data_IF_481252612995
#
_entry.id   IF_481252612995
#
_cell.length_a   1.000
_cell.length_b   1.000
_cell.length_c   1.000
_cell.angle_alpha   90.00
_cell.angle_beta   90.00
_cell.angle_gamma   90.00
#
_symmetry.space_group_name_H-M   'P 1'
#
loop_
_entity.id
_entity.type
_entity.pdbx_description
1 polymer ?
#
# COMPACT_ATOMS: atom_id res chain seq x y z
N UNK A 1 -29.53 43.02 -20.73
CA UNK A 1 -29.12 44.12 -19.74
C UNK A 1 -28.50 43.70 -18.47
N UNK A 2 -27.61 42.73 -18.70
CA UNK A 2 -26.87 41.90 -17.11
C UNK A 2 -25.56 41.04 -17.66
N UNK A 3 -24.81 42.02 -18.65
CA UNK A 3 -23.81 41.54 -19.05
C UNK A 3 -22.72 42.28 -19.74
N UNK A 4 -22.60 43.57 -19.10
CA UNK A 4 -21.75 44.96 -19.07
C UNK A 4 -21.43 45.73 -18.18
N UNK A 5 -20.96 44.84 -17.09
CA UNK A 5 -20.62 45.51 -15.49
C UNK A 5 -19.76 44.95 -14.87
N UNK A 6 -19.43 43.87 -15.75
CA UNK A 6 -17.83 42.90 -14.86
C UNK A 6 -16.41 43.15 -15.65
N UNK A 7 -16.64 44.07 -16.43
CA UNK A 7 -15.19 44.44 -16.97
C UNK A 7 -14.52 45.12 -16.76
N UNK A 8 -14.81 46.51 -15.55
CA UNK A 8 -14.00 47.35 -15.15
C UNK A 8 -13.36 47.52 -13.37
N UNK A 9 -13.26 46.22 -13.24
CA UNK A 9 -12.52 46.21 -11.87
C UNK A 9 -10.94 45.69 -11.94
N UNK A 10 -10.40 45.28 -13.37
CA UNK A 10 -9.02 44.15 -13.10
C UNK A 10 -8.01 44.83 -13.23
N UNK A 11 -7.88 46.37 -13.34
CA UNK A 11 -7.03 47.35 -13.66
C UNK A 11 -5.83 48.02 -12.36
N UNK A 12 -6.03 48.20 -11.08
CA UNK A 12 -5.42 48.26 -10.32
C UNK A 12 -4.46 47.77 -9.37
N UNK A 13 -4.44 46.95 -9.35
CA UNK A 13 -3.47 45.91 -8.27
C UNK A 13 -2.23 44.97 -9.06
N UNK A 14 -1.53 45.70 -9.93
CA UNK A 14 -0.39 45.46 -10.75
C UNK A 14 0.67 45.75 -10.45
N UNK A 15 1.59 46.85 -9.71
CA UNK A 15 2.63 47.40 -9.41
C UNK A 15 3.53 47.52 -7.71
N UNK A 16 3.27 46.48 -6.74
CA UNK A 16 3.77 46.31 -5.61
C UNK A 16 4.06 44.94 -4.97
N UNK A 17 5.09 44.15 -6.01
CA UNK A 17 5.99 43.02 -5.67
C UNK A 17 7.17 42.40 -6.59
N UNK A 18 7.77 43.53 -6.50
CA UNK A 18 9.11 43.46 -6.89
C UNK A 18 10.45 43.61 -5.65
N UNK A 19 10.15 43.34 -4.43
CA UNK A 19 11.23 43.87 -3.52
C UNK A 19 11.90 43.09 -2.62
N UNK A 20 11.47 41.73 -2.45
CA UNK A 20 11.71 40.79 -1.77
C UNK A 20 11.72 39.23 -2.21
N UNK A 21 13.04 39.02 -2.83
CA UNK A 21 13.69 38.38 -3.22
C UNK A 21 15.46 38.19 -2.54
N UNK A 22 15.61 38.61 -1.70
CA UNK A 22 17.00 38.33 -0.83
C UNK A 22 17.07 37.34 -0.05
N UNK A 23 17.44 36.10 0.02
CA UNK A 23 18.13 35.33 0.47
C UNK A 23 17.95 34.85 1.84
N UNK A 24 16.64 34.14 2.12
CA UNK A 24 16.42 33.79 3.54
C UNK A 24 17.55 32.04 3.38
N UNK A 25 18.18 32.42 4.14
CA UNK A 25 18.98 30.97 4.34
C UNK A 25 18.03 29.87 5.29
N UNK A 26 17.85 28.74 4.56
CA UNK A 26 16.91 27.98 5.68
C UNK A 26 17.13 27.93 7.18
N UNK A 27 16.54 28.76 8.13
CA UNK A 27 17.15 28.84 9.57
C UNK A 27 16.50 27.62 9.84
N UNK A 28 18.21 26.80 10.66
CA UNK A 28 18.15 26.20 11.50
C UNK A 28 16.94 25.88 12.35
N UNK A 29 15.98 24.32 12.28
CA UNK A 29 15.16 25.04 13.09
C UNK A 29 15.55 24.63 14.31
N UNK A 30 15.83 25.67 15.17
CA UNK A 30 16.17 25.52 16.27
C UNK A 30 15.52 24.24 17.26
N UNK A 31 15.97 23.43 17.54
CA UNK A 31 15.27 22.35 18.70
C UNK A 31 14.62 22.98 18.99
N UNK A 32 13.27 23.22 19.56
CA UNK A 32 12.45 23.16 20.62
C UNK A 32 12.69 22.56 22.00
N UNK A 33 13.31 22.82 22.68
CA UNK A 33 13.81 22.52 24.07
C UNK A 33 12.69 21.43 24.89
N UNK A 34 11.76 20.89 24.13
CA UNK A 34 10.94 19.54 24.58
C UNK A 34 11.55 18.76 24.96
N UNK A 35 11.76 18.05 26.26
CA UNK A 35 12.12 16.74 26.69
C UNK A 35 11.41 15.66 26.13
N UNK A 36 11.52 14.61 24.60
CA UNK A 36 11.87 13.85 24.20
C UNK A 36 12.54 12.74 24.81
N UNK A 37 11.76 11.19 25.56
CA UNK A 37 12.29 10.66 25.21
C UNK A 37 11.63 8.98 24.75
N UNK A 38 12.37 8.40 24.28
CA UNK A 38 11.88 6.91 24.28
C UNK A 38 12.32 5.93 25.04
N UNK A 39 11.28 5.26 25.90
CA UNK A 39 11.72 3.63 26.28
C UNK A 39 11.26 2.40 25.82
N UNK A 40 12.65 1.93 25.69
CA UNK A 40 12.24 0.75 24.90
C UNK A 40 12.61 -0.69 26.20
N UNK A 41 11.48 -1.36 25.88
CA UNK A 41 11.31 -2.50 27.18
C UNK A 41 11.36 -3.83 26.48
N UNK A 42 12.00 -4.62 26.56
CA UNK A 42 12.14 -6.08 26.23
C UNK A 42 12.00 -7.22 27.28
N UNK A 43 10.74 -7.68 27.28
CA UNK A 43 10.06 -8.73 28.54
C UNK A 43 9.88 -10.11 28.18
N UNK A 44 11.04 -10.72 29.31
CA UNK A 44 11.13 -11.88 29.11
C UNK A 44 9.36 -12.95 28.47
N UNK A 45 9.34 -13.61 27.14
CA UNK A 45 8.03 -14.14 26.75
C UNK A 45 7.94 -13.35 25.40
N UNK A 46 8.53 -13.05 24.74
CA UNK A 46 8.83 -11.61 23.74
C UNK A 46 8.16 -10.90 22.87
N UNK A 47 7.72 -10.05 24.21
CA UNK A 47 7.10 -8.65 24.27
C UNK A 47 8.23 -7.91 23.94
N UNK A 48 8.08 -6.98 23.21
CA UNK A 48 8.40 -5.54 23.37
C UNK A 48 8.06 -4.39 23.36
N UNK A 49 8.07 -3.69 24.16
CA UNK A 49 7.16 -2.31 24.13
C UNK A 49 8.18 -1.04 24.23
N UNK A 50 7.68 0.14 23.34
CA UNK A 50 8.34 1.05 23.38
C UNK A 50 7.17 2.40 23.22
N UNK A 51 7.69 2.98 24.04
CA UNK A 51 6.96 4.27 25.16
C UNK A 51 7.74 5.39 24.47
N UNK A 52 6.88 6.91 23.80
CA UNK A 52 7.42 7.81 23.51
C UNK A 52 6.38 8.94 24.65
N UNK A 53 7.68 9.33 25.41
CA UNK A 53 7.04 10.62 26.50
C UNK A 53 7.58 11.83 26.29
N UNK A 54 6.88 12.85 26.03
CA UNK A 54 7.07 14.46 26.02
C UNK A 54 6.78 14.98 27.66
N UNK A 55 8.05 15.95 27.81
CA UNK A 55 7.69 16.46 29.01
C UNK A 55 7.32 15.99 30.10
N UNK A 56 6.89 14.38 30.30
CA UNK A 56 7.31 13.21 30.92
C UNK A 56 5.80 12.96 31.07
N UNK A 57 4.90 12.71 30.17
CA UNK A 57 3.87 12.38 29.56
C UNK A 57 3.97 11.74 28.52
N UNK A 58 3.78 10.33 28.37
CA UNK A 58 3.13 9.48 27.36
C UNK A 58 2.42 9.92 25.92
N UNK A 59 3.18 9.92 24.90
CA UNK A 59 2.55 10.41 24.03
C UNK A 59 1.94 9.27 23.32
N UNK A 60 2.78 8.12 23.28
CA UNK A 60 2.57 6.96 21.93
C UNK A 60 2.93 5.61 23.04
N UNK A 61 2.58 5.28 22.47
CA UNK A 61 2.70 3.60 23.22
C UNK A 61 2.30 2.47 22.18
N UNK A 62 3.61 1.26 21.75
CA UNK A 62 3.41 0.20 21.13
C UNK A 62 3.87 -0.70 22.10
N UNK A 63 3.18 -1.90 21.21
CA UNK A 63 3.50 -3.10 21.74
C UNK A 63 3.41 -4.29 20.60
N UNK A 64 4.40 -5.09 20.78
CA UNK A 64 4.81 -6.21 19.89
C UNK A 64 4.91 -7.30 20.49
N UNK A 65 4.40 -8.37 19.93
CA UNK A 65 4.64 -9.54 20.37
C UNK A 65 5.27 -10.10 19.20
N UNK A 66 6.14 -11.14 20.03
CA UNK A 66 7.68 -11.61 18.59
C UNK A 66 6.10 -13.21 18.24
N UNK A 67 5.59 -13.79 19.08
CA UNK A 67 4.85 -14.62 18.57
C UNK A 67 3.83 -14.32 17.49
N UNK A 68 3.05 -13.42 17.78
CA UNK A 68 2.38 -12.63 16.70
C UNK A 68 2.93 -11.81 15.31
N UNK A 69 3.58 -13.51 14.72
CA UNK A 69 4.30 -12.90 13.17
C UNK A 69 3.83 -12.69 12.70
N UNK A 70 3.89 -11.36 11.78
CA UNK A 70 2.96 -10.39 11.03
C UNK A 70 3.25 -11.19 10.04
N UNK A 71 2.32 -11.74 9.17
CA UNK A 71 2.15 -12.49 8.00
C UNK A 71 2.55 -11.55 6.89
N UNK A 72 1.88 -10.33 7.02
CA UNK A 72 1.61 -9.08 5.50
C UNK A 72 2.74 -9.49 4.73
N UNK A 73 2.57 -9.10 3.84
CA UNK A 73 3.53 -9.80 2.57
C UNK A 73 4.26 -11.49 2.35
N UNK A 74 3.77 -11.97 3.35
CA UNK A 74 4.23 -13.31 3.22
C UNK A 74 3.97 -14.01 2.15
N UNK A 75 4.26 -14.90 1.56
CA UNK A 75 4.22 -15.56 0.00
C UNK A 75 3.86 -17.07 0.51
N UNK A 76 2.74 -17.87 0.27
CA UNK A 76 2.19 -18.98 0.69
C UNK A 76 2.18 -20.47 -0.45
N UNK A 77 2.36 -21.43 -0.34
CA UNK A 77 1.54 -21.75 -1.29
C UNK A 77 -0.34 -22.84 -1.19
N UNK A 78 -1.10 -21.61 -1.39
CA UNK A 78 -1.79 -21.73 -1.40
C UNK A 78 -2.93 -23.01 -1.69
N UNK A 79 -4.15 -23.61 -1.34
CA UNK A 79 -5.01 -24.72 -2.59
C UNK A 79 -6.31 -23.94 -1.89
N UNK A 80 -7.31 -23.80 -3.29
CA UNK A 80 -8.49 -23.64 -3.07
C UNK A 80 -9.54 -24.40 -2.60
N UNK A 81 -10.08 -23.60 -1.65
CA UNK A 81 -10.91 -24.36 -0.64
C UNK A 81 -12.14 -24.89 -1.13
N UNK A 82 -13.40 -23.48 -1.29
CA UNK A 82 -14.18 -23.50 -2.15
C UNK A 82 -14.11 -21.88 -2.49
N UNK A 83 -15.69 -21.81 -3.42
CA UNK A 83 -15.73 -20.86 -4.26
C UNK A 83 -16.74 -20.30 -4.22
N UNK A 84 -16.99 -18.49 -3.72
CA UNK A 84 -18.30 -18.06 -3.79
C UNK A 84 -18.43 -17.44 -4.39
N UNK A 85 -19.63 -17.53 -5.45
CA UNK A 85 -19.99 -16.89 -6.74
C UNK A 85 -20.48 -15.50 -7.00
N UNK A 86 -21.16 -15.04 -5.37
CA UNK A 86 -21.78 -14.09 -5.39
C UNK A 86 -20.83 -12.51 -5.18
N UNK A 87 -19.73 -13.27 -4.05
CA UNK A 87 -18.60 -12.68 -3.61
C UNK A 87 -17.96 -12.24 -4.84
N UNK A 88 -18.06 -13.15 -5.89
CA UNK A 88 -16.46 -13.47 -6.60
C UNK A 88 -15.23 -13.34 -6.39
N UNK A 89 -15.38 -14.53 -5.46
CA UNK A 89 -14.10 -14.99 -4.83
C UNK A 89 -14.35 -16.46 -3.92
N UNK A 90 -12.39 -16.33 -4.38
CA UNK A 90 -12.39 -17.89 -3.63
C UNK A 90 -11.89 -17.71 -2.13
N UNK A 91 -12.00 -19.07 -1.43
CA UNK A 91 -11.70 -19.21 -0.16
C UNK A 91 -10.59 -20.37 0.08
N UNK A 92 -9.32 -19.96 0.08
CA UNK A 92 -7.70 -20.41 0.15
C UNK A 92 -7.38 -20.99 1.03
N UNK A 93 -6.97 -21.92 2.18
CA UNK A 93 -6.69 -22.85 2.46
C UNK A 93 -4.63 -22.57 2.30
N UNK A 94 -4.05 -21.45 2.92
CA UNK A 94 -2.66 -21.17 3.20
C UNK A 94 -1.85 -21.87 3.88
N UNK A 95 -2.29 -22.61 4.76
CA UNK A 95 -1.80 -23.38 5.92
C UNK A 95 -2.05 -22.34 7.21
N UNK A 96 -3.08 -21.79 7.45
CA UNK A 96 -3.74 -20.86 8.52
C UNK A 96 -4.58 -21.51 8.92
N UNK A 97 -4.94 -21.33 10.46
CA UNK A 97 -6.59 -21.79 11.10
C UNK A 97 -7.67 -21.22 10.09
N UNK A 98 -7.36 -20.34 9.55
CA UNK A 98 -8.32 -19.98 8.54
C UNK A 98 -8.00 -19.35 7.16
N UNK A 99 -9.57 -19.76 6.25
CA UNK A 99 -8.96 -19.69 4.75
C UNK A 99 -8.42 -18.21 4.61
N UNK A 100 -7.89 -17.69 3.68
CA UNK A 100 -7.86 -16.60 3.04
C UNK A 100 -8.68 -16.50 1.98
N UNK A 101 -9.12 -15.19 1.73
CA UNK A 101 -10.18 -14.46 1.12
C UNK A 101 -9.26 -13.64 -0.30
N UNK A 102 -9.54 -14.65 -1.44
CA UNK A 102 -9.21 -14.03 -2.68
C UNK A 102 -10.42 -13.79 -3.55
N UNK A 103 -10.34 -12.33 -4.24
CA UNK A 103 -11.34 -11.85 -4.88
C UNK A 103 -10.61 -12.12 -6.33
N UNK A 104 -11.25 -12.01 -7.52
CA UNK A 104 -11.26 -12.54 -8.93
C UNK A 104 -10.51 -11.23 -9.50
N UNK A 105 -10.24 -10.22 -9.02
CA UNK A 105 -9.58 -8.80 -9.78
C UNK A 105 -7.91 -8.92 -9.04
N UNK A 106 -7.95 -9.95 -7.99
CA UNK A 106 -6.81 -10.05 -6.90
C UNK A 106 -6.05 -11.72 -7.65
N UNK A 107 -6.71 -11.88 -8.74
CA UNK A 107 -6.66 -13.47 -9.36
C UNK A 107 -5.85 -13.47 -10.69
N UNK A 108 -4.39 -13.37 -11.31
CA UNK A 108 -3.38 -13.20 -11.59
C UNK A 108 -3.95 -13.94 -13.21
N UNK A 109 -4.04 -13.65 -14.54
CA UNK A 109 -4.05 -14.53 -15.28
C UNK A 109 -3.99 -15.82 -15.89
N UNK A 110 -2.57 -15.97 -15.02
CA UNK A 110 -1.80 -17.08 -15.40
C UNK A 110 -2.66 -18.28 -14.51
N UNK A 111 -3.02 -18.06 -13.58
CA UNK A 111 -4.26 -19.48 -12.76
C UNK A 111 -5.60 -19.05 -13.54
N UNK A 112 -5.86 -18.62 -14.55
CA UNK A 112 -7.12 -18.90 -14.97
C UNK A 112 -7.07 -20.60 -15.93
N UNK A 113 -7.97 -21.13 -15.72
CA UNK A 113 -8.62 -22.55 -16.52
C UNK A 113 -8.49 -22.64 -17.71
N UNK A 114 -8.99 -20.83 -18.28
CA UNK A 114 -9.64 -20.73 -19.74
C UNK A 114 -9.05 -19.17 -19.83
N UNK A 115 -8.24 -19.25 -20.73
CA UNK A 115 -8.22 -17.78 -21.33
C UNK A 115 -9.47 -16.84 -21.54
N UNK A 116 -9.17 -15.56 -20.69
CA UNK A 116 -10.66 -14.25 -20.82
C UNK A 116 -10.01 -13.09 -21.63
N UNK A 117 -10.40 -12.66 -22.84
CA UNK A 117 -10.37 -11.31 -23.09
C UNK A 117 -11.48 -10.51 -22.15
N UNK A 118 -11.21 -9.40 -21.78
CA UNK A 118 -11.61 -8.26 -21.11
C UNK A 118 -13.13 -7.82 -22.65
N UNK A 119 -14.04 -7.73 -21.84
CA UNK A 119 -15.35 -7.59 -23.12
C UNK A 119 -15.63 -6.23 -22.51
N UNK A 120 -16.36 -5.42 -23.88
CA UNK A 120 -16.82 -4.21 -22.82
C UNK A 120 -18.15 -4.36 -21.55
N UNK A 121 -18.07 -4.12 -20.54
CA UNK A 121 -18.66 -4.12 -19.44
C UNK A 121 -18.25 -5.09 -18.22
N UNK A 122 -17.22 -5.62 -18.76
CA UNK A 122 -17.36 -6.83 -17.44
C UNK A 122 -15.50 -7.07 -17.67
N UNK A 123 -14.75 -6.51 -17.01
CA UNK A 123 -13.58 -6.53 -16.90
C UNK A 123 -12.60 -7.69 -16.34
N UNK A 124 -13.52 -8.64 -15.61
CA UNK A 124 -13.05 -9.87 -15.11
C UNK A 124 -14.33 -10.78 -15.61
N UNK A 125 -13.83 -12.39 -15.82
CA UNK A 125 -14.48 -13.60 -15.93
C UNK A 125 -15.28 -13.62 -14.79
N UNK A 126 -16.49 -14.66 -14.33
CA UNK A 126 -16.90 -14.98 -13.20
C UNK A 126 -16.04 -15.39 -13.01
N UNK A 127 -15.84 -16.07 -11.67
CA UNK A 127 -14.54 -16.43 -11.03
C UNK A 127 -15.03 -18.10 -11.30
N UNK A 128 -16.22 -18.48 -11.40
CA UNK A 128 -16.20 -19.81 -11.24
C UNK A 128 -16.20 -20.59 -12.70
N UNK A 129 -15.22 -19.56 -13.60
CA UNK A 129 -15.27 -20.05 -15.11
C UNK A 129 -13.51 -20.48 -15.12
N UNK A 130 -12.72 -19.71 -14.19
CA UNK A 130 -11.52 -19.51 -13.86
C UNK A 130 -10.75 -20.50 -12.86
N UNK A 131 -11.45 -20.35 -11.96
CA UNK A 131 -10.63 -21.09 -10.88
C UNK A 131 -11.52 -22.57 -10.57
N UNK A 132 -11.04 -23.75 -9.70
CA UNK A 132 -11.97 -24.31 -9.27
C UNK A 132 -11.23 -24.85 -7.64
N UNK A 133 -11.77 -25.51 -7.01
CA UNK A 133 -11.73 -26.48 -5.73
C UNK A 133 -10.62 -26.92 -6.20
N UNK A 134 -10.10 -27.02 -5.27
CA UNK A 134 -8.25 -28.51 -5.29
C UNK A 134 -6.80 -27.57 -6.34
N UNK A 135 -7.17 -26.50 -6.69
CA UNK A 135 -6.50 -25.88 -7.59
C UNK A 135 -5.08 -25.07 -6.40
N UNK A 136 -3.72 -25.50 -7.14
CA UNK A 136 -2.97 -24.74 -6.13
C UNK A 136 -2.88 -24.05 -7.09
N UNK A 137 -2.11 -22.51 -5.88
CA UNK A 137 -2.34 -21.37 -6.11
C UNK A 137 -1.31 -20.27 -5.13
N UNK A 138 -0.14 -19.53 -6.03
CA UNK A 138 0.92 -18.61 -4.87
C UNK A 138 -0.05 -17.70 -4.46
N UNK A 139 0.40 -17.27 -2.88
CA UNK A 139 -0.08 -16.40 -2.54
C UNK A 139 0.28 -15.74 -1.88
N UNK A 140 0.27 -13.96 -1.89
CA UNK A 140 0.31 -12.92 -0.58
C UNK A 140 -0.46 -12.55 -0.06
N UNK A 141 -0.22 -12.40 1.35
CA UNK A 141 -0.64 -11.83 2.54
C UNK A 141 -0.81 -10.16 1.97
N UNK A 142 -2.44 -9.63 1.86
CA UNK A 142 -2.46 -7.84 1.51
C UNK A 142 -2.55 -7.78 2.76
N UNK A 143 -3.30 -8.42 3.78
CA UNK A 143 -4.12 -7.94 4.80
C UNK A 143 -4.13 -8.78 5.92
N UNK A 144 -3.75 -8.90 6.97
CA UNK A 144 -3.56 -9.79 8.33
C UNK A 144 -5.45 -10.67 8.58
N UNK A 145 -5.24 -11.34 9.16
CA UNK A 145 -6.38 -11.91 9.74
C UNK A 145 -7.12 -10.93 10.34
N UNK A 146 -8.27 -10.72 10.70
CA UNK A 146 -8.96 -9.60 12.07
C UNK A 146 -9.99 -10.63 12.19
N UNK A 147 -10.09 -11.15 13.72
CA UNK A 147 -11.33 -11.27 14.28
C UNK A 147 -12.00 -12.75 13.54
N UNK A 148 -13.11 -12.69 13.15
CA UNK A 148 -13.69 -13.73 12.36
C UNK A 148 -13.35 -13.85 10.64
N UNK A 149 -12.60 -12.66 10.22
CA UNK A 149 -12.31 -12.39 8.81
C UNK A 149 -11.15 -13.22 8.49
N UNK A 150 -11.06 -14.34 7.27
CA UNK A 150 -9.37 -14.45 7.14
C UNK A 150 -8.77 -13.30 6.88
N UNK A 151 -7.31 -13.60 6.32
CA UNK A 151 -6.03 -12.78 5.35
C UNK A 151 -7.30 -12.66 3.99
N UNK A 152 -6.66 -11.14 3.51
CA UNK A 152 -6.68 -10.80 2.45
C UNK A 152 -5.63 -11.19 1.08
N UNK A 153 -5.95 -12.11 -0.14
CA UNK A 153 -4.67 -12.72 -0.26
C UNK A 153 -4.74 -11.84 -1.75
N UNK A 154 -3.58 -11.90 -2.51
CA UNK A 154 -3.88 -11.84 -3.83
C UNK A 154 -2.43 -12.75 -4.69
N UNK A 155 -2.58 -12.91 -5.73
CA UNK A 155 -2.06 -13.51 -6.34
C UNK A 155 -0.79 -12.70 -7.50
N UNK A 156 -1.38 -11.41 -7.46
CA UNK A 156 0.06 -10.49 -8.11
C UNK A 156 1.01 -10.35 -6.95
N UNK A 157 1.82 -10.96 -7.52
CA UNK A 157 3.11 -11.26 -6.32
C UNK A 157 4.00 -10.14 -6.53
N UNK A 158 4.29 -9.56 -5.17
CA UNK A 158 5.68 -8.06 -5.14
C UNK A 158 6.27 -8.36 -4.03
N UNK A 159 7.81 -8.11 -4.06
CA UNK A 159 8.54 -9.01 -3.92
C UNK A 159 9.67 -7.23 -3.55
N UNK A 160 9.91 -6.73 -2.36
CA UNK A 160 10.15 -5.77 -1.76
C UNK A 160 11.72 -5.39 -1.67
N UNK A 161 12.71 -5.55 -2.23
CA UNK A 161 14.23 -5.43 -1.96
C UNK A 161 14.36 -3.82 -1.61
N UNK A 162 15.50 -3.77 -1.42
CA UNK A 162 16.11 -2.55 -0.93
C UNK A 162 15.95 -1.35 -1.97
N UNK A 163 16.17 -1.09 -2.93
CA UNK A 163 15.80 -0.33 -3.69
C UNK A 163 14.75 -0.31 -5.54
N UNK A 164 14.25 -1.59 -5.31
CA UNK A 164 13.51 -2.34 -6.19
C UNK A 164 12.63 -2.83 -5.78
N UNK A 165 10.94 -3.05 -6.70
CA UNK A 165 10.30 -3.98 -6.00
C UNK A 165 9.74 -4.76 -6.92
N UNK A 166 9.71 -6.02 -7.15
CA UNK A 166 9.89 -7.25 -8.49
C UNK A 166 8.71 -7.66 -8.16
N UNK A 167 7.46 -6.96 -9.85
CA UNK A 167 6.11 -7.61 -9.81
C UNK A 167 6.21 -8.81 -10.50
N UNK A 168 6.76 -10.07 -10.21
CA UNK A 168 6.27 -11.29 -11.51
C UNK A 168 4.60 -11.09 -12.40
N UNK A 169 4.89 -10.77 -13.55
CA UNK A 169 3.83 -10.74 -14.21
C UNK A 169 3.15 -9.71 -14.81
N UNK A 170 3.57 -8.72 -14.32
CA UNK A 170 3.59 -7.42 -14.05
C UNK A 170 4.19 -6.08 -15.38
N UNK A 171 3.80 -5.65 -16.75
CA UNK A 171 4.33 -5.08 -16.87
C UNK A 171 4.46 -3.56 -16.75
N UNK A 172 4.24 -3.66 -15.54
CA UNK A 172 4.11 -1.95 -15.02
C UNK A 172 5.19 -1.57 -14.50
N UNK A 173 6.23 -0.38 -14.79
CA UNK A 173 7.30 -0.27 -14.47
C UNK A 173 6.80 1.11 -13.52
N UNK A 174 7.47 1.11 -12.18
CA UNK A 174 7.30 2.45 -11.46
C UNK A 174 8.21 2.91 -10.82
N UNK A 175 8.54 3.97 -10.74
CA UNK A 175 9.69 4.90 -10.02
C UNK A 175 8.40 4.94 -8.35
N UNK A 176 9.73 4.95 -7.20
CA UNK A 176 9.28 5.44 -5.91
C UNK A 176 8.94 6.92 -6.04
N UNK A 177 7.98 7.17 -4.92
CA UNK A 177 7.68 8.36 -5.01
C UNK A 177 8.80 9.82 -4.21
N UNK A 178 9.40 8.71 -3.23
CA UNK A 178 10.42 9.30 -2.81
C UNK A 178 11.50 9.79 -3.32
N UNK A 179 11.36 9.87 -4.72
CA UNK A 179 12.53 10.28 -6.43
C UNK A 179 12.22 11.74 -6.34
N UNK A 180 11.68 13.10 -6.18
CA UNK A 180 11.33 14.06 -6.25
C UNK A 180 11.83 14.68 -7.22
N UNK A 181 12.94 14.04 -7.56
CA UNK A 181 13.40 15.21 -8.98
C UNK A 181 12.84 14.47 -10.49
N UNK A 182 12.57 15.52 -10.78
CA UNK A 182 11.68 15.38 -12.12
C UNK A 182 12.78 14.42 -12.79
N UNK A 183 14.13 15.11 -13.52
CA UNK A 183 15.41 14.72 -14.30
C UNK A 183 15.67 13.19 -14.00
N UNK A 184 16.03 13.40 -12.76
CA UNK A 184 16.37 11.62 -12.12
C UNK A 184 15.27 10.76 -12.58
N UNK A 185 13.60 11.25 -12.34
CA UNK A 185 13.12 10.17 -12.62
C UNK A 185 12.58 9.50 -14.25
N UNK A 186 12.87 10.46 -15.02
CA UNK A 186 13.00 10.38 -15.98
C UNK A 186 14.36 9.86 -16.70
N UNK A 187 14.89 9.86 -16.21
CA UNK A 187 16.84 9.25 -16.66
C UNK A 187 16.57 7.58 -15.90
N UNK A 188 15.97 7.40 -14.52
CA UNK A 188 15.21 6.06 -14.17
C UNK A 188 14.34 5.11 -15.37
N UNK A 189 13.61 6.10 -15.66
CA UNK A 189 12.63 5.35 -16.48
C UNK A 189 13.44 4.73 -18.20
N UNK A 190 14.28 5.58 -18.66
CA UNK A 190 14.73 4.71 -19.53
C UNK A 190 15.68 3.94 -19.71
N UNK A 191 16.40 3.60 -17.80
CA UNK A 191 17.29 2.88 -17.51
C UNK A 191 16.21 1.19 -17.79
N UNK A 192 14.89 1.32 -16.83
CA UNK A 192 14.20 0.26 -16.89
C UNK A 192 13.28 -0.12 -18.20
#
# INVERSE_FOLDING_TARGET
AALQEAEDESAEEGEEEQDAKKGRKPAKAAASGVDRKMLVSVLPGDMVEVVLTEEGSVREYYVEMTHQAKIRGNIYKGVINNIDTNLQAAFVNYGNVKNGFLQIDEVHPEYYLQPHEPTKGRKYPPIQKVLKPGQEVLVQVVKEPNGSKGAFLTTWLSLAGRFLVLTPGQEQIGISRKVEDGEERNRLRELI
#
